data_IF_396544538247
#
_entry.id   IF_396544538247
#
_cell.length_a   1.000
_cell.length_b   1.000
_cell.length_c   1.000
_cell.angle_alpha   90.00
_cell.angle_beta   90.00
_cell.angle_gamma   90.00
#
_symmetry.space_group_name_H-M   'P 1'
#
loop_
_entity.id
_entity.type
_entity.pdbx_description
1 polymer ?
#
# COMPACT_ATOMS: atom_id res chain seq x y z
N UNK A 1 11.71 34.97 12.59
CA UNK A 1 10.76 34.28 11.33
C UNK A 1 11.58 33.19 11.90
N UNK A 2 10.76 31.66 12.70
CA UNK A 2 12.19 30.29 12.64
C UNK A 2 12.09 29.54 11.92
N UNK A 3 12.75 29.49 11.13
CA UNK A 3 13.00 28.93 10.28
C UNK A 3 12.10 27.50 9.87
N UNK A 4 11.08 27.18 8.97
CA UNK A 4 10.48 25.77 8.53
C UNK A 4 11.69 25.05 8.48
N UNK A 5 11.81 23.52 9.52
CA UNK A 5 12.64 22.29 9.45
C UNK A 5 12.71 21.93 7.97
N UNK A 6 13.78 21.04 7.64
CA UNK A 6 14.32 20.47 6.54
C UNK A 6 12.70 19.34 6.39
N UNK A 7 12.68 18.99 7.22
CA UNK A 7 11.36 18.05 7.14
C UNK A 7 9.79 18.02 6.56
N UNK A 8 9.86 19.79 6.54
CA UNK A 8 8.47 20.34 6.93
C UNK A 8 8.94 20.88 5.24
N UNK A 9 9.75 21.46 4.84
CA UNK A 9 10.10 21.68 3.51
C UNK A 9 9.93 20.89 2.47
N UNK A 10 10.32 19.77 2.74
CA UNK A 10 9.99 17.87 1.63
C UNK A 10 8.69 17.80 1.50
N UNK A 11 8.24 17.81 2.95
CA UNK A 11 6.38 17.51 2.87
C UNK A 11 6.07 18.89 2.01
N UNK A 12 5.72 20.03 2.22
CA UNK A 12 5.47 20.72 1.39
C UNK A 12 5.47 21.04 0.37
N UNK A 13 6.86 20.61 -0.44
CA UNK A 13 7.27 20.68 -1.50
C UNK A 13 7.15 19.01 -2.07
N UNK A 14 6.73 18.13 -1.58
CA UNK A 14 6.06 16.73 -1.76
C UNK A 14 4.30 17.43 -2.32
N UNK A 15 3.71 17.57 -1.32
CA UNK A 15 2.09 18.22 -1.63
C UNK A 15 1.99 19.06 -2.59
N UNK A 16 3.09 20.02 -2.83
CA UNK A 16 2.65 20.77 -4.17
C UNK A 16 2.83 19.94 -5.38
N UNK A 17 3.82 19.16 -5.26
CA UNK A 17 4.35 17.87 -6.24
C UNK A 17 2.85 17.04 -6.76
N UNK A 18 2.34 16.70 -5.68
CA UNK A 18 1.25 15.74 -5.57
C UNK A 18 -0.03 16.62 -6.00
N UNK A 19 -0.44 17.68 -5.82
CA UNK A 19 -1.33 18.12 -6.69
C UNK A 19 -1.41 19.38 -7.97
N UNK A 20 0.16 18.96 -8.19
CA UNK A 20 0.34 19.30 -9.88
C UNK A 20 0.35 17.96 -10.55
N UNK A 21 0.25 16.66 -10.16
CA UNK A 21 0.01 15.58 -10.86
C UNK A 21 -1.66 14.78 -10.81
N UNK A 22 -2.41 16.34 -10.23
CA UNK A 22 -3.64 15.60 -9.66
C UNK A 22 -4.60 16.73 -11.41
N UNK A 23 -3.33 17.13 -11.99
CA UNK A 23 -4.04 18.07 -13.22
C UNK A 23 -4.22 17.38 -14.35
N UNK A 24 -5.50 17.04 -15.14
CA UNK A 24 -5.21 16.52 -16.13
C UNK A 24 -4.36 16.72 -17.23
N UNK A 25 -3.39 16.01 -17.59
CA UNK A 25 -2.47 15.70 -19.19
C UNK A 25 -3.32 16.51 -20.06
N UNK A 26 -3.40 17.23 -20.59
CA UNK A 26 -4.14 17.75 -21.71
C UNK A 26 -4.01 17.25 -23.00
N UNK A 27 -2.45 16.19 -23.22
CA UNK A 27 -2.61 15.20 -24.26
C UNK A 27 -3.45 13.76 -23.97
N UNK A 28 -3.88 13.40 -22.61
CA UNK A 28 -4.41 12.08 -22.50
C UNK A 28 -5.89 12.08 -23.52
N UNK A 29 -5.23 10.94 -24.33
CA UNK A 29 -6.45 10.30 -25.34
C UNK A 29 -7.67 9.95 -24.63
N UNK A 30 -8.35 11.58 -24.05
CA UNK A 30 -10.01 10.94 -23.97
C UNK A 30 -10.74 9.52 -24.85
N UNK A 31 -10.67 8.59 -24.01
CA UNK A 31 -11.75 7.93 -24.49
C UNK A 31 -13.63 8.50 -24.18
N UNK A 32 -14.45 8.61 -25.27
CA UNK A 32 -15.48 8.62 -25.12
C UNK A 32 -15.91 8.26 -23.64
N UNK A 33 -15.98 8.79 -22.43
CA UNK A 33 -16.80 8.62 -21.46
C UNK A 33 -18.82 8.16 -21.62
N UNK A 34 -19.26 7.25 -21.62
CA UNK A 34 -20.55 6.84 -21.84
C UNK A 34 -21.27 7.16 -20.71
N UNK A 35 -22.64 7.21 -20.90
CA UNK A 35 -23.61 7.67 -19.75
C UNK A 35 -23.67 7.49 -18.44
N UNK A 36 -23.05 5.76 -18.49
CA UNK A 36 -23.21 4.93 -17.38
C UNK A 36 -22.12 5.63 -16.46
N UNK A 37 -20.67 5.93 -17.02
CA UNK A 37 -19.52 5.94 -16.40
C UNK A 37 -19.44 7.46 -15.81
N UNK A 38 -20.23 8.53 -16.27
CA UNK A 38 -20.40 9.96 -15.22
C UNK A 38 -21.31 9.24 -14.27
N UNK A 39 -22.24 8.49 -14.10
CA UNK A 39 -22.83 8.18 -12.97
C UNK A 39 -21.83 7.56 -12.11
N UNK A 40 -21.02 6.46 -12.26
CA UNK A 40 -20.16 5.77 -11.47
C UNK A 40 -18.75 7.27 -10.93
N UNK A 41 -18.60 7.71 -11.58
CA UNK A 41 -17.65 8.61 -11.63
C UNK A 41 -18.23 9.61 -10.73
N UNK A 42 -19.34 9.84 -10.49
CA UNK A 42 -20.29 11.15 -9.51
C UNK A 42 -19.96 10.43 -8.57
N UNK A 43 -20.31 9.19 -7.94
CA UNK A 43 -20.54 7.85 -6.94
C UNK A 43 -19.28 7.82 -6.45
N UNK A 44 -18.49 8.04 -7.03
CA UNK A 44 -16.97 7.66 -6.14
C UNK A 44 -16.25 9.02 -5.72
N UNK A 45 -16.84 9.81 -7.01
CA UNK A 45 -16.49 11.38 -5.51
C UNK A 45 -17.28 11.75 -4.56
N UNK A 46 -18.60 11.32 -4.62
CA UNK A 46 -18.96 11.19 -3.36
C UNK A 46 -18.30 10.46 -1.81
N UNK A 47 -18.31 8.86 -2.57
CA UNK A 47 -17.68 8.13 -1.50
C UNK A 47 -16.03 8.77 -0.88
N UNK A 48 -15.24 9.75 -1.81
CA UNK A 48 -14.02 10.03 -1.64
C UNK A 48 -14.06 10.88 -1.06
N UNK A 49 -15.05 11.86 -0.48
CA UNK A 49 -14.96 12.97 0.11
C UNK A 49 -15.49 12.79 1.66
N UNK A 50 -16.07 11.80 1.61
CA UNK A 50 -16.98 11.55 2.78
C UNK A 50 -16.25 10.05 3.99
N UNK A 51 -15.54 9.50 3.02
CA UNK A 51 -14.72 8.06 3.65
C UNK A 51 -13.47 8.23 3.99
N UNK A 52 -12.79 7.72 5.22
CA UNK A 52 -11.27 8.04 5.33
C UNK A 52 -10.65 7.59 4.86
N UNK A 53 -9.55 7.44 4.80
CA UNK A 53 -8.80 7.19 3.76
C UNK A 53 -8.52 5.21 4.19
N UNK A 54 -8.53 4.94 5.72
CA UNK A 54 -8.22 3.20 6.25
C UNK A 54 -10.02 2.80 5.19
N UNK A 55 -10.75 3.39 5.52
CA UNK A 55 -12.20 2.76 4.91
C UNK A 55 -12.15 2.70 3.34
N UNK A 56 -11.73 3.63 3.13
CA UNK A 56 -11.58 3.77 1.37
C UNK A 56 -10.46 2.81 1.01
N UNK A 57 -9.29 2.14 1.51
CA UNK A 57 -8.19 1.45 1.28
C UNK A 57 -8.97 0.18 1.88
N UNK A 58 -9.16 -0.31 2.46
CA UNK A 58 -10.29 -1.23 2.73
C UNK A 58 -11.41 -2.03 1.96
N UNK A 59 -12.20 -1.13 1.78
CA UNK A 59 -13.11 -1.22 0.79
C UNK A 59 -12.30 -1.90 -0.79
N UNK A 60 -11.15 -1.18 -1.40
CA UNK A 60 -10.77 -1.21 -2.74
C UNK A 60 -10.34 -2.67 -2.45
N UNK A 61 -9.14 -2.59 -1.39
CA UNK A 61 -8.31 -4.00 -1.49
C UNK A 61 -9.49 -4.85 -1.71
N UNK A 62 -10.38 -5.34 -0.36
CA UNK A 62 -11.46 -6.49 -0.60
C UNK A 62 -11.82 -6.82 -1.76
N UNK A 63 -12.39 -5.37 -2.27
CA UNK A 63 -13.03 -5.43 -3.76
C UNK A 63 -12.17 -6.72 -4.55
N UNK A 64 -10.70 -5.88 -4.65
CA UNK A 64 -9.73 -6.58 -5.40
C UNK A 64 -9.41 -8.10 -4.80
N UNK A 65 -9.47 -8.14 -3.71
CA UNK A 65 -8.98 -9.71 -3.42
C UNK A 65 -10.29 -10.17 -3.91
N UNK A 66 -11.39 -9.93 -3.32
CA UNK A 66 -12.62 -10.96 -4.54
C UNK A 66 -12.45 -11.09 -5.55
N UNK A 67 -12.14 -10.82 -6.38
CA UNK A 67 -12.12 -10.50 -8.05
C UNK A 67 -10.66 -11.57 -8.07
N UNK A 68 -9.78 -11.05 -7.80
CA UNK A 68 -8.48 -11.91 -7.96
C UNK A 68 -8.46 -13.24 -7.49
N UNK A 69 -9.82 -13.83 -6.12
CA UNK A 69 -9.80 -15.09 -5.60
C UNK A 69 -10.60 -15.39 -6.86
N UNK A 70 -11.58 -15.26 -6.77
CA UNK A 70 -12.52 -15.69 -8.27
C UNK A 70 -12.11 -16.13 -9.56
N UNK A 71 -11.08 -15.29 -9.75
CA UNK A 71 -10.15 -15.15 -11.40
C UNK A 71 -8.84 -16.20 -11.13
N UNK A 72 -8.00 -16.44 -9.94
CA UNK A 72 -7.02 -16.77 -10.10
C UNK A 72 -7.69 -18.40 -9.48
N UNK A 73 -8.51 -18.68 -9.18
CA UNK A 73 -9.05 -19.93 -8.48
C UNK A 73 -9.95 -20.28 -9.61
N UNK A 74 -10.42 -20.12 -10.96
CA UNK A 74 -11.08 -20.65 -11.47
C UNK A 74 -9.67 -20.02 -12.74
N UNK A 75 -8.51 -20.19 -12.71
CA UNK A 75 -7.74 -20.60 -13.66
C UNK A 75 -7.79 -19.90 -15.46
N UNK A 76 -8.16 -18.87 -15.00
CA UNK A 76 -8.54 -18.08 -16.44
C UNK A 76 -7.16 -17.58 -17.32
N UNK A 77 -6.32 -18.69 -17.77
CA UNK A 77 -4.82 -18.30 -18.59
C UNK A 77 -5.57 -17.96 -19.63
N UNK A 78 -6.04 -16.79 -19.92
CA UNK A 78 -6.38 -15.97 -21.12
C UNK A 78 -4.75 -15.19 -20.58
N UNK A 79 -4.12 -14.80 -21.98
CA UNK A 79 -3.59 -13.79 -22.17
C UNK A 79 -3.21 -12.15 -21.60
N UNK A 80 -4.83 -11.41 -21.34
CA UNK A 80 -5.08 -10.24 -21.22
C UNK A 80 -6.29 -10.14 -20.20
N UNK A 81 -6.03 -10.65 -18.76
CA UNK A 81 -6.91 -10.77 -17.35
C UNK A 81 -6.54 -9.36 -16.78
N UNK A 82 -6.05 -8.71 -17.27
CA UNK A 82 -6.07 -7.22 -16.68
C UNK A 82 -6.89 -6.14 -16.93
N UNK A 83 -7.52 -6.21 -18.21
CA UNK A 83 -8.70 -5.14 -19.02
C UNK A 83 -9.85 -5.62 -17.96
N UNK A 84 -10.34 -7.10 -18.52
CA UNK A 84 -11.21 -7.12 -17.44
C UNK A 84 -11.26 -7.05 -16.51
N UNK A 85 -10.39 -7.08 -15.79
CA UNK A 85 -10.19 -7.19 -13.83
C UNK A 85 -10.32 -5.64 -13.84
N UNK A 86 -9.91 -4.71 -14.45
CA UNK A 86 -9.74 -3.21 -14.20
C UNK A 86 -11.43 -2.50 -14.41
N UNK A 87 -11.91 -2.81 -16.10
CA UNK A 87 -13.09 -2.78 -15.85
C UNK A 87 -14.40 -3.62 -15.20
N UNK A 88 -13.91 -4.26 -14.53
CA UNK A 88 -14.99 -4.84 -13.06
C UNK A 88 -15.13 -4.15 -11.63
N UNK A 89 -13.57 -3.63 -11.77
CA UNK A 89 -13.25 -2.94 -10.30
C UNK A 89 -14.01 -1.38 -10.94
N UNK A 90 -13.91 -0.76 -11.94
CA UNK A 90 -14.33 0.50 -12.02
C UNK A 90 -15.92 0.34 -12.24
N UNK A 91 -16.39 -1.17 -12.63
CA UNK A 91 -18.24 -1.00 -12.84
C UNK A 91 -19.22 -1.07 -11.09
N UNK A 92 -17.67 -1.85 -10.66
CA UNK A 92 -18.14 -1.83 -9.32
C UNK A 92 -17.99 -0.99 -8.44
N UNK A 93 -17.81 0.77 -8.54
CA UNK A 93 -17.80 1.88 -8.38
C UNK A 93 -16.52 2.01 -7.76
N UNK A 94 -15.49 1.31 -7.26
CA UNK A 94 -14.00 0.97 -6.60
C UNK A 94 -13.17 2.36 -6.40
N UNK A 95 -12.85 2.42 -8.02
CA UNK A 95 -12.22 3.58 -8.62
C UNK A 95 -13.00 4.49 -9.85
N UNK A 96 -12.46 5.62 -9.72
CA UNK A 96 -12.85 6.63 -10.89
C UNK A 96 -13.15 5.78 -12.25
N UNK A 97 -14.38 6.39 -12.62
CA UNK A 97 -14.22 5.86 -14.46
C UNK A 97 -13.58 6.82 -15.12
N UNK A 98 -12.26 6.89 -15.27
CA UNK A 98 -11.46 7.84 -15.88
C UNK A 98 -10.87 7.20 -17.03
N UNK A 99 -10.45 7.44 -17.49
CA UNK A 99 -9.60 6.82 -18.77
C UNK A 99 -8.35 6.51 -18.21
N UNK A 100 -8.72 5.09 -17.83
CA UNK A 100 -7.18 4.45 -17.67
C UNK A 100 -6.80 4.07 -18.77
N UNK A 101 -5.42 4.96 -18.99
CA UNK A 101 -4.42 4.82 -20.07
C UNK A 101 -4.17 3.28 -20.21
N UNK A 102 -4.16 2.96 -21.58
CA UNK A 102 -3.24 1.67 -21.85
C UNK A 102 -2.62 1.14 -20.99
N UNK A 103 -1.84 2.36 -21.10
CA UNK A 103 -0.15 1.61 -20.42
C UNK A 103 -0.53 1.51 -18.95
N UNK A 104 -1.52 1.54 -18.35
CA UNK A 104 -1.91 1.37 -16.67
C UNK A 104 -2.14 -0.11 -16.73
N UNK A 105 -3.29 -0.67 -17.98
CA UNK A 105 -3.56 -2.07 -18.14
C UNK A 105 -2.38 -3.05 -18.28
N UNK A 106 -1.21 -2.15 -19.38
CA UNK A 106 -0.66 -3.19 -19.06
C UNK A 106 0.84 -3.36 -18.14
N UNK A 107 0.71 -2.33 -16.88
CA UNK A 107 1.50 -2.19 -15.56
C UNK A 107 0.86 -3.29 -14.87
N UNK A 108 -0.66 -3.14 -14.87
CA UNK A 108 -1.59 -4.27 -14.05
C UNK A 108 -1.69 -5.92 -14.23
N UNK A 109 -1.58 -5.85 -15.48
CA UNK A 109 -1.05 -7.04 -16.27
C UNK A 109 0.65 -7.79 -15.73
N UNK A 110 1.49 -6.99 -15.69
CA UNK A 110 2.73 -7.41 -15.12
C UNK A 110 2.51 -7.90 -13.85
N UNK A 111 1.57 -6.79 -13.13
CA UNK A 111 1.90 -7.46 -11.53
C UNK A 111 0.88 -8.42 -11.42
N UNK A 112 -0.11 -8.72 -12.18
CA UNK A 112 -0.71 -9.97 -12.46
C UNK A 112 0.09 -11.45 -12.56
N UNK A 113 0.30 -11.01 -13.63
CA UNK A 113 1.66 -12.11 -13.19
C UNK A 113 2.76 -12.58 -12.81
N UNK A 114 3.02 -11.52 -12.54
CA UNK A 114 4.20 -11.51 -11.01
C UNK A 114 3.72 -12.26 -9.87
N UNK A 115 2.36 -12.26 -9.48
CA UNK A 115 1.41 -13.13 -8.48
C UNK A 115 1.06 -13.99 -9.06
N UNK A 116 0.82 -14.15 -10.36
CA UNK A 116 -0.12 -15.23 -10.95
C UNK A 116 1.57 -16.51 -10.78
N UNK A 117 3.02 -16.03 -10.93
CA UNK A 117 3.89 -16.52 -10.60
C UNK A 117 4.24 -17.35 -9.92
N UNK A 118 4.22 -16.30 -8.84
CA UNK A 118 4.38 -16.62 -7.35
C UNK A 118 3.82 -17.27 -6.73
N UNK A 119 1.95 -17.25 -7.22
CA UNK A 119 1.08 -18.83 -6.52
C UNK A 119 1.25 -19.88 -7.38
N UNK A 120 1.46 -19.89 -8.56
CA UNK A 120 2.22 -20.92 -9.13
C UNK A 120 3.04 -21.73 -8.68
N UNK A 121 4.21 -20.97 -8.30
CA UNK A 121 5.27 -21.58 -7.72
C UNK A 121 5.09 -22.36 -6.35
N UNK A 122 4.36 -21.51 -5.22
CA UNK A 122 3.95 -22.08 -4.47
C UNK A 122 3.33 -23.23 -4.01
N UNK A 123 2.83 -24.11 -4.76
CA UNK A 123 2.52 -25.56 -5.09
C UNK A 123 3.24 -26.80 -5.29
N UNK A 124 4.82 -25.50 -5.56
CA UNK A 124 5.89 -26.55 -5.66
C UNK A 124 7.02 -26.67 -4.17
N UNK A 125 6.24 -25.75 -3.39
CA UNK A 125 7.27 -25.70 -2.12
C UNK A 125 6.55 -26.61 -0.92
N UNK A 126 6.99 -27.70 -0.55
CA UNK A 126 7.00 -28.30 0.57
C UNK A 126 6.01 -27.93 2.03
N UNK A 127 4.28 -27.49 1.80
CA UNK A 127 3.86 -26.96 2.83
C UNK A 127 2.91 -27.47 3.48
N UNK A 128 2.74 -27.82 4.73
CA UNK A 128 1.57 -28.57 5.49
C UNK A 128 -0.09 -27.70 4.93
N UNK A 129 -0.49 -28.21 4.37
CA UNK A 129 -1.97 -27.88 3.66
C UNK A 129 -2.75 -27.41 4.57
N UNK A 130 -2.79 -26.62 5.67
CA UNK A 130 -3.51 -25.91 6.59
C UNK A 130 -2.87 -24.56 6.32
N UNK A 131 -1.52 -24.30 6.39
CA UNK A 131 -0.88 -23.33 6.17
C UNK A 131 -0.77 -22.63 4.74
N UNK A 132 -0.92 -23.41 3.82
CA UNK A 132 -1.50 -23.00 2.11
C UNK A 132 -2.17 -22.05 2.14
N UNK A 133 -3.64 -22.65 2.98
CA UNK A 133 -4.45 -21.52 2.77
C UNK A 133 -4.43 -19.92 3.07
N UNK A 134 -3.74 -19.76 4.38
CA UNK A 134 -3.47 -18.86 4.84
C UNK A 134 -2.37 -17.96 4.00
N UNK A 135 -1.41 -18.82 3.65
CA UNK A 135 0.09 -18.39 2.62
C UNK A 135 -1.27 -17.61 1.49
N UNK A 136 -1.80 -18.47 0.55
CA UNK A 136 -2.77 -17.72 -0.30
C UNK A 136 -3.35 -16.64 -0.04
N UNK A 137 -3.90 -16.62 1.11
CA UNK A 137 -5.06 -15.46 1.62
C UNK A 137 -3.97 -14.25 1.68
N UNK A 138 -2.45 -14.40 2.17
CA UNK A 138 -1.83 -13.42 2.60
C UNK A 138 -0.61 -12.86 1.21
N UNK A 139 -0.55 -13.66 0.58
CA UNK A 139 -0.09 -13.27 -0.93
C UNK A 139 -1.02 -12.63 -1.92
N UNK A 140 -2.52 -13.06 -1.69
CA UNK A 140 -3.51 -12.12 -2.34
C UNK A 140 -3.55 -10.59 -1.65
N UNK A 141 -3.91 -10.57 -0.28
CA UNK A 141 -3.40 -9.60 0.43
C UNK A 141 -2.49 -8.22 0.23
N UNK A 142 -1.37 -9.15 -0.33
CA UNK A 142 -0.40 -8.33 -0.60
C UNK A 142 -0.54 -7.84 -2.08
N UNK A 143 -0.99 -8.32 -3.46
CA UNK A 143 -1.39 -8.90 -4.34
C UNK A 143 -2.01 -7.33 -4.96
N UNK A 144 -3.51 -7.19 -3.71
CA UNK A 144 -4.15 -6.19 -3.46
C UNK A 144 -3.96 -5.06 -3.23
N UNK A 145 -3.10 -4.76 -2.31
CA UNK A 145 -2.66 -3.60 -2.14
C UNK A 145 -1.51 -2.87 -3.10
N UNK A 146 -0.42 -3.86 -3.91
CA UNK A 146 -0.10 -3.29 -5.19
C UNK A 146 -0.30 -3.01 -6.42
N UNK A 147 -1.91 -3.71 -6.49
CA UNK A 147 -2.58 -3.38 -7.49
C UNK A 147 -3.43 -2.01 -6.91
N UNK A 148 -3.65 -1.85 -5.99
CA UNK A 148 -4.76 -0.89 -5.55
C UNK A 148 -3.40 0.44 -5.85
N UNK A 149 -2.35 0.78 -5.17
CA UNK A 149 -0.86 1.26 -5.26
C UNK A 149 -1.03 1.89 -6.99
N UNK A 150 -0.87 0.56 -7.74
CA UNK A 150 -0.75 1.13 -9.42
C UNK A 150 -1.82 1.47 -9.99
N UNK A 151 -3.34 1.21 -9.45
CA UNK A 151 -4.60 1.96 -9.97
C UNK A 151 -4.50 3.47 -9.58
N UNK A 152 -4.02 3.88 -8.12
CA UNK A 152 -4.02 5.22 -7.56
C UNK A 152 -2.58 5.79 -7.41
N UNK A 153 -1.79 5.37 -7.79
CA UNK A 153 -0.49 6.00 -7.67
C UNK A 153 -0.02 7.50 -6.80
N UNK A 154 -0.97 8.71 -7.30
CA UNK A 154 -1.09 9.65 -6.76
C UNK A 154 -1.89 9.52 -5.37
N UNK A 155 -2.82 8.82 -4.71
CA UNK A 155 -3.31 8.73 -3.66
C UNK A 155 -2.48 7.80 -2.59
N UNK A 156 -1.34 7.35 -3.24
CA UNK A 156 -0.50 6.52 -2.07
C UNK A 156 0.58 7.82 -2.20
N UNK A 157 1.03 8.22 -2.77
CA UNK A 157 2.18 9.19 -2.81
C UNK A 157 2.19 10.39 -1.75
N UNK A 158 0.59 10.69 -1.96
CA UNK A 158 0.36 11.85 -0.57
C UNK A 158 0.55 11.27 0.77
N UNK A 159 0.08 10.37 0.54
CA UNK A 159 0.30 9.55 2.25
C UNK A 159 1.57 9.10 2.61
N UNK A 160 2.15 8.32 1.69
CA UNK A 160 3.38 8.38 1.96
C UNK A 160 4.27 9.59 2.15
N UNK A 161 4.20 10.63 1.62
CA UNK A 161 4.84 11.83 1.64
C UNK A 161 4.84 12.32 3.40
N UNK A 162 3.01 12.08 3.81
CA UNK A 162 2.88 12.43 5.23
C UNK A 162 3.59 11.26 6.52
N UNK A 163 3.64 10.00 5.75
CA UNK A 163 4.46 8.94 6.74
C UNK A 163 5.80 9.11 6.69
N UNK A 164 6.15 9.37 5.74
CA UNK A 164 7.86 9.72 5.92
C UNK A 164 8.62 11.17 6.69
N UNK A 165 7.59 11.65 6.52
CA UNK A 165 7.81 12.94 7.66
C UNK A 165 7.40 12.91 9.33
N UNK A 166 6.35 12.18 9.18
CA UNK A 166 5.86 11.63 10.69
C UNK A 166 6.77 10.68 11.54
N UNK A 167 7.77 9.98 10.48
CA UNK A 167 8.59 8.91 11.00
C UNK A 167 10.01 9.40 11.26
N UNK A 168 10.25 10.62 9.95
CA UNK A 168 11.61 11.31 10.33
C UNK A 168 11.84 11.98 11.33
N UNK A 169 10.32 12.38 11.95
CA UNK A 169 10.06 13.37 13.48
C UNK A 169 10.20 12.68 14.38
N UNK A 170 9.63 11.08 14.37
CA UNK A 170 9.33 10.03 15.49
C UNK A 170 11.11 9.62 15.60
N UNK A 171 11.72 9.33 14.51
CA UNK A 171 13.26 9.03 14.81
C UNK A 171 14.18 9.39 15.44
N UNK A 172 13.71 11.10 15.38
CA UNK A 172 14.57 12.25 16.41
C UNK A 172 14.19 12.43 18.02
N UNK A 173 12.92 12.02 17.68
CA UNK A 173 12.26 11.90 19.21
C UNK A 173 12.05 10.76 20.23
N UNK A 174 12.16 9.43 19.56
CA UNK A 174 11.86 8.14 20.39
C UNK A 174 13.20 7.74 20.41
N UNK A 175 13.28 7.63 22.01
CA UNK A 175 14.60 7.40 22.92
C UNK A 175 14.25 5.80 23.25
N UNK A 176 15.13 4.60 23.16
CA UNK A 176 15.10 3.51 23.56
C UNK A 176 15.65 3.77 25.11
N UNK A 177 15.13 3.32 26.11
CA UNK A 177 15.69 3.13 27.41
C UNK A 177 16.15 2.16 28.06
N UNK A 178 16.61 2.01 28.70
CA UNK A 178 17.75 0.85 29.58
C UNK A 178 17.10 -0.18 29.58
N UNK A 179 15.63 -0.17 30.23
CA UNK A 179 15.07 -1.19 30.62
C UNK A 179 14.15 -1.91 29.38
N UNK A 180 14.37 -0.96 27.96
CA UNK A 180 13.94 -1.68 26.77
C UNK A 180 14.46 -2.20 26.59
N UNK A 181 16.36 -1.91 26.38
CA UNK A 181 17.16 -2.54 25.31
C UNK A 181 17.94 -3.63 26.36
N UNK A 182 17.42 -3.78 27.37
CA UNK A 182 17.83 -5.31 28.12
C UNK A 182 16.40 -6.06 27.83
N UNK A 183 15.94 -5.93 27.72
CA UNK A 183 14.53 -7.23 27.37
C UNK A 183 14.60 -7.32 26.44
N UNK A 184 14.47 -7.11 24.84
CA UNK A 184 14.51 -7.45 23.60
C UNK A 184 15.48 -7.04 23.19
N UNK A 185 17.09 -6.76 23.37
CA UNK A 185 17.80 -6.16 22.85
C UNK A 185 17.66 -5.54 21.12
N UNK A 186 16.91 -4.75 21.54
CA UNK A 186 16.66 -4.12 19.94
C UNK A 186 17.83 -3.34 19.64
N UNK A 187 17.74 -3.40 18.54
CA UNK A 187 18.74 -3.08 17.56
C UNK A 187 17.98 -1.93 16.52
N UNK A 188 19.01 -0.59 15.77
CA UNK A 188 18.61 0.66 15.34
C UNK A 188 17.88 0.42 13.93
N UNK A 189 18.64 -0.93 13.43
CA UNK A 189 17.23 -1.24 12.34
C UNK A 189 15.71 -1.46 13.04
N UNK A 190 15.77 -2.37 14.10
CA UNK A 190 14.12 -3.00 14.44
C UNK A 190 13.91 -1.51 15.30
N UNK A 191 13.87 -0.65 16.13
CA UNK A 191 13.76 0.35 16.50
C UNK A 191 13.18 1.71 14.88
N UNK A 192 14.58 1.27 14.04
CA UNK A 192 13.52 1.95 12.88
C UNK A 192 12.26 1.48 11.95
N UNK A 193 12.16 -0.08 11.73
CA UNK A 193 11.27 -0.56 11.47
C UNK A 193 10.30 -0.55 12.54
N UNK A 194 9.85 -0.31 13.67
CA UNK A 194 9.13 -0.53 14.61
C UNK A 194 8.48 0.99 14.58
N UNK A 195 9.03 2.36 14.68
CA UNK A 195 8.45 3.65 14.00
C UNK A 195 8.11 4.08 12.79
N UNK A 196 8.31 2.85 11.55
CA UNK A 196 8.11 3.48 10.13
C UNK A 196 6.34 2.11 10.69
N UNK A 197 6.51 1.09 11.27
CA UNK A 197 4.86 0.25 11.29
C UNK A 197 3.86 1.05 12.71
N UNK A 198 4.74 1.55 13.76
CA UNK A 198 3.87 2.45 14.29
C UNK A 198 3.14 3.85 13.70
N UNK A 199 3.78 4.74 12.54
CA UNK A 199 3.68 5.51 12.19
C UNK A 199 2.40 5.35 11.26
N UNK A 200 2.38 4.01 10.78
CA UNK A 200 1.66 3.24 9.91
C UNK A 200 0.01 3.68 10.38
N UNK A 201 0.18 2.91 11.53
CA UNK A 201 -0.82 2.47 12.33
C UNK A 201 -1.68 3.75 13.02
N UNK A 202 -0.80 4.40 13.81
CA UNK A 202 -1.48 5.68 14.34
C UNK A 202 -1.75 6.75 13.13
N UNK A 203 -1.12 7.16 12.11
CA UNK A 203 -2.15 8.25 11.32
C UNK A 203 -2.96 7.85 10.66
N UNK A 204 -3.21 6.27 9.62
CA UNK A 204 -4.13 5.96 9.08
C UNK A 204 -4.48 4.77 9.81
N UNK A 205 -4.38 4.38 10.48
CA UNK A 205 -4.76 2.92 11.54
C UNK A 205 -4.82 1.85 10.20
N UNK A 206 -3.95 1.50 9.47
CA UNK A 206 -3.62 0.32 8.30
C UNK A 206 -3.94 -0.56 8.67
N UNK A 207 -4.32 -1.44 8.27
CA UNK A 207 -4.08 -3.13 8.29
C UNK A 207 -2.94 -3.77 7.96
N UNK A 208 -3.14 -5.49 8.33
CA UNK A 208 -1.95 -6.27 8.03
C UNK A 208 -1.72 -6.25 6.75
N UNK A 209 -2.29 -6.38 6.13
CA UNK A 209 -1.93 -5.95 4.69
C UNK A 209 -0.83 -5.21 4.05
N UNK A 210 -1.72 -4.40 4.08
CA UNK A 210 -0.93 -3.43 3.30
C UNK A 210 0.46 -2.99 4.10
N UNK A 211 0.68 -3.42 5.51
CA UNK A 211 1.62 -2.60 6.48
C UNK A 211 2.48 -3.97 6.05
N UNK A 212 2.39 -5.25 5.57
CA UNK A 212 3.26 -6.25 5.38
C UNK A 212 3.79 -5.95 3.86
N UNK A 213 3.18 -5.56 2.77
CA UNK A 213 3.29 -4.88 1.50
C UNK A 213 4.00 -3.60 1.54
N UNK A 214 4.33 -2.49 2.83
CA UNK A 214 4.71 -1.83 2.80
C UNK A 214 6.68 -2.27 3.18
N UNK A 215 6.55 -3.15 3.82
CA UNK A 215 7.51 -3.69 5.05
C UNK A 215 8.18 -4.75 3.65
N UNK A 216 7.46 -5.20 2.81
CA UNK A 216 8.57 -5.99 1.45
C UNK A 216 8.54 -5.06 0.63
N UNK A 217 8.20 -3.86 0.36
CA UNK A 217 8.90 -2.84 -0.47
C UNK A 217 10.10 -2.44 0.14
N UNK A 218 10.11 -2.19 1.49
CA UNK A 218 11.50 -1.42 1.80
C UNK A 218 12.03 -2.25 2.44
N UNK A 219 12.27 -3.71 2.53
CA UNK A 219 12.89 -4.99 2.32
C UNK A 219 13.48 -4.99 0.67
N UNK A 220 12.96 -5.05 0.23
CA UNK A 220 13.05 -5.29 -1.22
C UNK A 220 12.56 -4.11 -2.35
N UNK A 221 13.55 -3.33 -2.08
CA UNK A 221 13.17 -2.13 -3.13
C UNK A 221 13.04 -2.17 -4.89
N UNK A 222 13.19 -3.25 -5.64
CA UNK A 222 13.12 -3.65 -6.41
C UNK A 222 11.81 -3.97 -6.68
N UNK A 223 10.31 -4.30 -5.45
CA UNK A 223 9.70 -5.05 -5.67
C UNK A 223 8.46 -4.65 -6.89
N UNK A 224 8.45 -3.40 -7.24
CA UNK A 224 7.81 -3.13 -8.19
C UNK A 224 7.97 -2.99 -9.28
N UNK A 225 9.05 -3.47 -10.32
CA UNK A 225 10.29 -3.85 -10.83
C UNK A 225 11.05 -4.56 -10.75
N UNK A 226 10.49 -5.52 -10.30
CA UNK A 226 11.22 -6.72 -9.97
C UNK A 226 11.32 -7.93 -11.76
N UNK A 227 12.89 -8.04 -11.50
CA UNK A 227 12.65 -9.02 -12.82
C UNK A 227 12.47 -10.88 -12.35
N UNK A 228 12.40 -11.32 -13.27
CA UNK A 228 12.18 -12.87 -12.90
C UNK A 228 12.78 -13.66 -12.01
N UNK A 229 13.98 -13.62 -12.19
CA UNK A 229 15.07 -13.87 -10.88
C UNK A 229 15.12 -13.33 -9.75
N UNK A 230 14.58 -12.34 -9.57
CA UNK A 230 14.47 -11.48 -7.66
C UNK A 230 12.96 -12.10 -7.97
N UNK A 231 11.40 -12.24 -8.65
CA UNK A 231 10.22 -13.04 -8.21
C UNK A 231 10.62 -14.14 -7.50
N UNK A 232 11.55 -14.61 -8.26
CA UNK A 232 12.02 -16.65 -7.78
C UNK A 232 12.39 -16.44 -6.81
N UNK A 233 13.39 -16.05 -6.36
CA UNK A 233 14.22 -15.63 -5.07
C UNK A 233 13.12 -15.71 -4.04
N UNK A 234 12.35 -14.68 -4.47
CA UNK A 234 11.37 -14.11 -2.69
C UNK A 234 10.69 -15.07 -2.76
N UNK A 235 9.97 -15.82 -3.72
CA UNK A 235 9.16 -16.94 -3.74
C UNK A 235 9.51 -18.32 -3.22
N UNK A 236 11.00 -18.67 -3.46
CA UNK A 236 11.70 -19.74 -2.75
C UNK A 236 11.62 -19.71 -1.01
N UNK A 237 11.90 -18.03 -0.96
CA UNK A 237 11.74 -17.72 0.71
C UNK A 237 10.95 -17.22 1.16
N UNK A 238 9.98 -17.33 0.77
CA UNK A 238 8.50 -16.75 0.83
C UNK A 238 8.36 -17.21 2.27
N UNK A 239 7.86 -18.06 2.62
CA UNK A 239 7.59 -18.24 3.75
C UNK A 239 8.79 -18.34 5.16
N UNK A 240 9.71 -17.72 5.44
CA UNK A 240 10.60 -17.44 6.07
C UNK A 240 10.33 -15.59 5.58
N UNK A 241 10.26 -15.45 4.62
CA UNK A 241 10.14 -13.90 4.52
C UNK A 241 8.55 -13.43 5.40
N UNK A 242 7.62 -13.88 5.46
CA UNK A 242 6.02 -13.75 5.86
C UNK A 242 6.26 -13.75 7.58
N UNK A 243 7.27 -15.45 7.78
CA UNK A 243 7.30 -15.16 9.07
C UNK A 243 8.18 -14.41 9.92
N UNK A 244 8.95 -13.81 9.35
CA UNK A 244 9.97 -12.29 9.76
C UNK A 244 8.86 -11.52 9.61
N UNK A 245 8.37 -10.88 8.84
CA UNK A 245 7.43 -9.97 8.99
C UNK A 245 6.37 -9.93 10.32
N UNK A 246 5.61 -11.41 10.10
CA UNK A 246 4.75 -11.60 10.95
C UNK A 246 5.63 -11.03 12.43
N UNK A 247 6.37 -11.90 12.69
CA UNK A 247 7.32 -11.62 14.20
C UNK A 247 7.94 -9.92 14.42
N UNK A 248 7.65 -9.31 13.51
CA UNK A 248 8.32 -7.78 13.04
C UNK A 248 6.81 -7.06 13.68
N UNK A 249 5.69 -7.88 13.15
CA UNK A 249 4.78 -7.11 13.08
C UNK A 249 3.94 -7.41 15.19
N UNK A 250 4.40 -8.15 15.87
CA UNK A 250 4.32 -9.14 16.83
C UNK A 250 5.33 -8.70 17.80
N UNK A 251 6.20 -7.26 17.60
CA UNK A 251 7.31 -7.55 18.36
C UNK A 251 7.20 -7.36 19.50
N UNK A 252 7.35 -7.52 21.04
CA UNK A 252 7.03 -6.97 22.01
C UNK A 252 6.89 -5.87 22.68
N UNK A 253 7.74 -4.82 21.87
CA UNK A 253 7.50 -3.39 22.27
C UNK A 253 6.85 -2.60 21.08
N UNK A 254 6.11 -3.24 20.41
CA UNK A 254 5.27 -2.82 18.75
C UNK A 254 4.47 -1.73 19.61
N UNK A 255 3.36 -2.44 20.69
CA UNK A 255 2.39 -1.50 21.42
C UNK A 255 3.23 -0.20 21.89
N UNK A 256 4.18 -0.37 22.33
CA UNK A 256 4.30 1.13 23.55
C UNK A 256 4.96 2.05 21.99
N UNK A 257 5.76 1.81 20.65
CA UNK A 257 5.46 2.13 19.58
C UNK A 257 4.77 3.11 19.28
N UNK A 258 3.81 2.20 19.36
CA UNK A 258 1.94 3.16 18.39
C UNK A 258 1.66 3.64 19.36
N UNK A 259 1.61 3.30 20.74
CA UNK A 259 0.92 4.68 21.64
C UNK A 259 1.50 5.84 21.60
N UNK A 260 2.98 5.81 21.46
CA UNK A 260 3.77 7.05 21.26
C UNK A 260 3.55 7.57 20.12
N UNK A 261 3.38 7.14 18.57
CA UNK A 261 2.95 7.86 17.71
C UNK A 261 1.38 8.03 18.04
N UNK A 262 0.82 7.11 18.01
CA UNK A 262 -0.89 7.96 18.56
C UNK A 262 -1.04 9.13 19.46
N UNK A 263 -0.12 8.86 20.55
CA UNK A 263 -0.52 10.49 21.36
C UNK A 263 -0.16 11.61 20.64
N UNK A 264 0.47 11.73 19.21
CA UNK A 264 1.18 12.81 18.59
C UNK A 264 0.54 12.58 17.06
N UNK A 265 -0.48 11.76 16.70
CA UNK A 265 -1.16 11.46 15.10
C UNK A 265 -2.29 12.77 15.03
N UNK A 266 -2.76 13.38 15.84
CA UNK A 266 -3.85 14.44 15.70
C UNK A 266 -3.03 15.50 14.92
N UNK A 267 -2.10 16.57 15.39
CA UNK A 267 -1.39 17.38 15.05
C UNK A 267 -0.78 16.96 13.85
N UNK A 268 -0.29 15.86 13.32
CA UNK A 268 -0.10 15.67 11.85
C UNK A 268 -1.36 15.12 10.61
N UNK A 269 -1.99 15.13 11.10
CA UNK A 269 -3.35 14.66 10.08
C UNK A 269 -4.38 15.99 10.59
N UNK A 270 -4.02 17.16 11.49
CA UNK A 270 -4.73 18.69 11.05
C UNK A 270 -3.53 19.55 10.23
N UNK A 271 -2.29 19.00 9.92
CA UNK A 271 -1.15 19.37 8.86
C UNK A 271 -1.81 18.57 7.73
N UNK A 272 -2.11 17.61 7.87
CA UNK A 272 -2.53 17.26 6.66
C UNK A 272 -3.69 18.06 5.97
N UNK A 273 -4.55 18.51 6.94
CA UNK A 273 -5.86 19.06 6.08
C UNK A 273 -5.49 20.83 5.56
N UNK A 274 -4.72 21.02 6.46
CA UNK A 274 -3.90 22.24 6.50
C UNK A 274 -3.07 22.75 4.83
N UNK A 275 -2.28 21.74 4.64
CA UNK A 275 -1.95 21.80 3.36
C UNK A 275 -2.58 21.30 2.03
N UNK A 276 -3.84 20.15 2.50
CA UNK A 276 -4.63 20.29 1.24
C UNK A 276 -5.45 20.78 1.50
N UNK A 277 -6.27 22.26 2.28
CA UNK A 277 -7.08 22.74 1.69
C UNK A 277 -6.31 24.09 1.09
N UNK A 278 -5.43 24.54 1.10
CA UNK A 278 -4.38 25.66 0.27
C UNK A 278 -3.81 25.15 -0.92
#
# INVERSE_FOLDING_TARGET
MSEISPAMRKLIHDYQFWQKSLSPDPEAINIKVDEVASKVASFYERIRKIVDWKEQHLMRRVAIERILKRRLLLRIKEQQIAEPFVFELIRGGYFPSTPIEKTKIGVIQNVLDKYIFILDNLKKIDIKDKNRGELYTDILGIAACEIEETLDPNFYFKQNALLNFVETIMRARIKIGERAQKLTEITKEEVNTQIYIAAQQALFKLDLPIISYNLIKRCYPFWNNASQGQIQEFTQNICIILEDIEKTLNHPLANKFYKIAERYDTPYLLLDDIITAN
#
